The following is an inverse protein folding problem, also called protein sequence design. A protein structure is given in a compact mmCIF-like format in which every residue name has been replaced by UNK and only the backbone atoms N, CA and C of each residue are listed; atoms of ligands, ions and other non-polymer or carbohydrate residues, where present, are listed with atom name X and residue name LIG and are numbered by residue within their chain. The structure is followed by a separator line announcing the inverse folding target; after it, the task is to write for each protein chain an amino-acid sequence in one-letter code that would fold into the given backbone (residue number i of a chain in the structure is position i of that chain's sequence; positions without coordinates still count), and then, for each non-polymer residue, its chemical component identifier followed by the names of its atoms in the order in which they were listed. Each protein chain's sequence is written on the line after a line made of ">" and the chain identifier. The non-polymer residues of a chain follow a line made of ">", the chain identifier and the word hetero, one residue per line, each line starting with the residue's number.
data_IF_335056274970
#
_entry.id   IF_335056274970
#
_cell.length_a   1.000
_cell.length_b   1.000
_cell.length_c   1.000
_cell.angle_alpha   90.00
_cell.angle_beta   90.00
_cell.angle_gamma   90.00
#
_symmetry.space_group_name_H-M   'P 1'
#
loop_
_entity.id
_entity.type
_entity.pdbx_description
1 polymer ?
#
# COMPACT_ATOMS: atom_id res chain seq x y z
N UNK A 1 52.82 -17.36 -66.17
CA UNK A 1 52.09 -18.44 -67.26
C UNK A 1 51.78 -19.16 -65.86
N UNK A 2 50.65 -19.29 -66.69
CA UNK A 2 49.16 -20.59 -66.30
C UNK A 2 48.74 -20.26 -64.78
N UNK A 3 47.15 -20.86 -64.29
CA UNK A 3 46.43 -20.85 -65.04
C UNK A 3 45.12 -21.15 -65.03
N UNK A 4 43.95 -20.44 -64.94
CA UNK A 4 42.32 -20.43 -65.03
C UNK A 4 41.56 -21.26 -64.04
N UNK A 5 40.31 -20.06 -63.76
CA UNK A 5 39.02 -20.84 -63.72
C UNK A 5 38.46 -21.35 -62.65
N UNK A 6 37.81 -21.07 -62.26
CA UNK A 6 36.36 -21.03 -62.31
C UNK A 6 35.61 -19.68 -61.65
N UNK A 7 34.77 -19.03 -62.46
CA UNK A 7 33.08 -17.92 -61.95
C UNK A 7 32.19 -19.09 -62.65
N UNK A 8 30.76 -18.36 -62.46
CA UNK A 8 30.74 -17.63 -61.48
C UNK A 8 29.48 -18.22 -60.21
N UNK A 9 28.61 -17.59 -59.54
CA UNK A 9 27.81 -17.32 -59.34
C UNK A 9 26.98 -15.70 -58.41
N UNK A 10 26.20 -15.02 -59.36
CA UNK A 10 25.75 -13.91 -59.30
C UNK A 10 25.53 -13.10 -58.12
N UNK A 11 26.02 -11.71 -57.92
CA UNK A 11 25.72 -10.68 -56.92
C UNK A 11 24.05 -11.01 -56.89
N UNK A 12 23.52 -10.74 -55.88
CA UNK A 12 22.48 -10.37 -55.36
C UNK A 12 22.13 -7.97 -55.95
N UNK A 13 21.52 -8.04 -56.21
CA UNK A 13 21.06 -6.66 -56.24
C UNK A 13 21.57 -6.04 -54.90
N UNK A 14 22.02 -4.66 -55.08
CA UNK A 14 22.16 -3.89 -53.80
C UNK A 14 20.30 -4.13 -53.35
N UNK A 15 21.27 -3.98 -51.66
CA UNK A 15 20.06 -3.86 -51.19
C UNK A 15 19.13 -2.12 -50.97
N UNK A 16 17.97 -1.89 -51.07
CA UNK A 16 17.53 -0.74 -50.54
C UNK A 16 18.30 0.50 -49.64
N UNK A 17 18.59 1.38 -50.51
CA UNK A 17 19.25 2.61 -49.45
C UNK A 17 18.38 2.82 -48.33
N UNK A 18 18.96 3.26 -47.06
CA UNK A 18 18.07 3.80 -46.06
C UNK A 18 17.67 5.16 -46.57
N UNK A 19 16.31 5.05 -47.05
CA UNK A 19 15.86 6.76 -46.98
C UNK A 19 16.02 7.67 -45.96
N UNK A 20 16.80 8.41 -45.81
CA UNK A 20 17.86 9.23 -44.88
C UNK A 20 16.57 10.39 -44.18
N UNK A 21 15.67 10.46 -43.13
CA UNK A 21 14.69 10.98 -42.84
C UNK A 21 14.51 11.12 -41.11
N UNK A 22 14.24 9.62 -40.90
CA UNK A 22 13.41 9.14 -39.59
C UNK A 22 14.11 9.71 -38.29
N UNK A 23 15.18 9.84 -38.10
CA UNK A 23 15.63 10.09 -36.79
C UNK A 23 15.94 11.16 -35.87
N UNK A 24 15.70 12.25 -36.56
CA UNK A 24 15.88 13.56 -35.91
C UNK A 24 14.76 14.56 -35.56
N UNK A 25 13.56 14.40 -36.41
CA UNK A 25 12.79 15.16 -36.40
C UNK A 25 12.01 15.51 -35.51
N UNK A 26 11.92 16.88 -34.92
CA UNK A 26 10.95 17.15 -33.60
C UNK A 26 9.97 16.31 -33.51
N UNK A 27 9.19 16.17 -32.17
CA UNK A 27 7.78 15.21 -32.36
C UNK A 27 6.86 16.08 -32.83
N UNK A 28 6.88 17.29 -32.73
CA UNK A 28 5.68 18.26 -33.53
C UNK A 28 5.28 18.33 -34.69
N UNK A 29 6.83 18.05 -35.39
CA UNK A 29 6.31 18.02 -36.72
C UNK A 29 6.05 16.14 -37.36
N UNK A 30 6.43 15.18 -36.44
CA UNK A 30 5.81 13.78 -36.32
C UNK A 30 4.26 13.71 -36.39
N UNK A 31 4.04 14.62 -35.05
CA UNK A 31 2.31 14.79 -34.64
C UNK A 31 1.77 15.52 -36.04
N UNK A 32 2.46 16.40 -36.79
CA UNK A 32 1.58 16.88 -38.15
C UNK A 32 1.75 16.02 -38.98
N UNK A 33 2.40 15.50 -39.29
CA UNK A 33 2.42 14.52 -40.19
C UNK A 33 1.52 13.29 -39.93
N UNK A 34 1.43 12.69 -38.61
CA UNK A 34 0.17 11.47 -38.74
C UNK A 34 -1.28 12.18 -38.41
N UNK A 35 -1.06 13.77 -38.17
CA UNK A 35 -2.38 13.81 -38.09
C UNK A 35 -3.23 14.60 -39.75
N UNK A 36 -2.10 14.59 -40.21
CA UNK A 36 -2.33 14.69 -42.09
C UNK A 36 -2.80 13.46 -42.58
N UNK A 37 -2.18 12.30 -42.14
CA UNK A 37 -2.41 10.98 -42.47
C UNK A 37 -3.78 10.32 -42.04
N UNK A 38 -3.70 10.66 -40.70
CA UNK A 38 -5.23 10.64 -40.13
C UNK A 38 -6.21 11.25 -39.04
N UNK A 39 -6.48 12.50 -39.91
CA UNK A 39 -7.64 13.48 -39.76
C UNK A 39 -8.35 13.14 -38.90
N UNK A 40 -8.93 11.98 -38.80
CA UNK A 40 -10.08 11.76 -38.08
C UNK A 40 -9.73 11.40 -36.37
N UNK A 41 -8.59 10.93 -35.80
CA UNK A 41 -8.30 10.70 -34.43
C UNK A 41 -7.38 11.88 -34.02
N UNK A 42 -7.68 12.25 -32.75
CA UNK A 42 -7.18 13.59 -32.01
C UNK A 42 -6.08 13.07 -31.69
N UNK A 43 -5.24 14.30 -31.11
CA UNK A 43 -4.01 14.48 -31.03
C UNK A 43 -3.23 13.85 -30.29
N UNK A 44 -4.00 13.47 -29.11
CA UNK A 44 -3.66 12.66 -28.02
C UNK A 44 -3.31 11.36 -28.39
N UNK A 45 -4.31 11.02 -29.19
CA UNK A 45 -4.23 9.44 -29.54
C UNK A 45 -3.07 9.17 -30.55
N UNK A 46 -2.99 10.55 -30.95
CA UNK A 46 -2.04 10.57 -32.01
C UNK A 46 -0.55 9.97 -31.15
N UNK A 47 -0.38 11.17 -30.09
CA UNK A 47 1.25 10.83 -29.85
C UNK A 47 1.37 10.07 -28.36
N UNK A 48 0.47 9.18 -28.01
CA UNK A 48 0.55 7.83 -27.65
C UNK A 48 0.75 6.79 -28.31
N UNK A 49 0.39 6.79 -29.52
CA UNK A 49 0.69 6.19 -30.58
C UNK A 49 1.91 6.34 -31.16
N UNK A 50 2.17 7.53 -31.65
CA UNK A 50 3.75 7.63 -31.79
C UNK A 50 4.96 7.11 -30.51
N UNK A 51 4.28 7.67 -29.01
CA UNK A 51 5.61 7.05 -28.18
C UNK A 51 5.27 5.33 -28.27
N UNK A 52 4.57 5.08 -28.13
CA UNK A 52 4.24 3.45 -28.45
C UNK A 52 4.95 2.46 -29.58
N UNK A 53 5.78 3.12 -31.25
CA UNK A 53 6.48 2.98 -31.41
C UNK A 53 7.74 3.74 -31.87
N UNK A 54 8.12 3.98 -30.30
CA UNK A 54 9.59 4.44 -30.41
C UNK A 54 9.65 5.96 -30.96
N UNK A 55 8.50 6.58 -31.52
CA UNK A 55 9.06 7.98 -32.32
C UNK A 55 8.71 7.60 -33.50
N UNK A 56 8.66 6.38 -34.26
CA UNK A 56 8.35 6.72 -36.19
C UNK A 56 6.95 6.79 -36.52
N UNK A 57 7.12 7.29 -36.94
CA UNK A 57 5.87 8.14 -37.93
C UNK A 57 5.04 6.69 -38.71
N UNK A 58 5.60 5.98 -39.67
CA UNK A 58 5.75 5.18 -40.39
C UNK A 58 4.50 3.72 -39.90
N UNK A 59 5.74 3.16 -38.54
CA UNK A 59 4.71 2.31 -37.73
C UNK A 59 3.27 2.70 -36.81
N UNK A 60 3.56 3.83 -36.49
CA UNK A 60 1.98 4.79 -35.94
C UNK A 60 0.77 4.30 -36.94
N UNK A 61 1.21 4.85 -37.96
CA UNK A 61 0.25 4.81 -39.16
C UNK A 61 0.11 3.93 -39.75
N UNK A 62 0.74 2.54 -39.64
CA UNK A 62 0.56 1.40 -39.88
C UNK A 62 -0.85 1.36 -38.62
N UNK A 63 -0.58 0.95 -37.96
CA UNK A 63 -1.32 0.64 -36.48
C UNK A 63 -2.71 1.43 -36.72
N UNK A 64 -2.92 2.53 -36.96
CA UNK A 64 -3.70 3.40 -37.51
C UNK A 64 -4.31 2.97 -38.47
N UNK A 65 -4.10 2.38 -39.30
CA UNK A 65 -4.85 2.00 -40.66
C UNK A 65 -5.23 0.35 -40.21
N UNK A 66 -5.15 -0.16 -39.38
CA UNK A 66 -5.77 -1.57 -39.07
C UNK A 66 -6.56 -1.38 -38.13
N UNK A 67 -7.19 -0.05 -37.52
CA UNK A 67 -8.28 0.54 -36.70
C UNK A 67 -9.47 0.82 -37.95
N UNK A 68 -9.32 1.77 -38.47
CA UNK A 68 -10.20 1.92 -39.80
C UNK A 68 -11.11 0.93 -39.87
N UNK A 69 -10.57 -0.24 -40.13
CA UNK A 69 -11.55 -1.10 -41.05
C UNK A 69 -12.62 -1.91 -39.57
N UNK A 70 -12.48 -1.42 -38.57
CA UNK A 70 -13.55 -1.69 -37.11
C UNK A 70 -14.25 -0.65 -37.38
N UNK A 71 -15.44 -0.90 -37.80
CA UNK A 71 -16.79 0.89 -37.76
C UNK A 71 -17.44 0.45 -36.44
N UNK A 72 -18.11 1.19 -35.75
CA UNK A 72 -18.09 1.92 -34.25
C UNK A 72 -19.16 2.11 -33.59
N UNK A 73 -19.47 1.81 -32.68
CA UNK A 73 -20.34 2.19 -31.79
C UNK A 73 -20.43 2.40 -30.20
N UNK A 74 -19.75 3.10 -29.39
CA UNK A 74 -21.04 3.83 -28.15
C UNK A 74 -20.33 5.20 -27.78
N UNK A 75 -21.11 6.20 -28.25
CA UNK A 75 -20.20 7.82 -26.96
C UNK A 75 -20.35 6.89 -25.25
N UNK A 76 -19.53 6.61 -24.37
CA UNK A 76 -19.19 6.97 -23.15
C UNK A 76 -19.55 8.19 -22.48
N UNK A 77 -20.34 8.55 -21.58
CA UNK A 77 -20.94 9.74 -20.57
C UNK A 77 -19.14 9.41 -19.97
N UNK A 78 -18.89 10.54 -19.74
CA UNK A 78 -17.52 10.81 -18.93
C UNK A 78 -17.59 10.42 -17.47
N UNK A 79 -16.86 9.60 -17.12
CA UNK A 79 -16.28 9.35 -15.48
C UNK A 79 -14.84 9.55 -15.17
N UNK A 80 -14.47 10.41 -15.14
CA UNK A 80 -13.02 10.52 -14.68
C UNK A 80 -12.45 9.39 -14.01
N UNK A 81 -11.51 8.99 -14.29
CA UNK A 81 -10.36 8.59 -13.71
C UNK A 81 -10.27 7.13 -13.03
N UNK A 82 -9.74 6.36 -14.23
CA UNK A 82 -9.01 4.82 -14.19
C UNK A 82 -8.21 4.78 -15.14
N UNK A 83 -6.78 4.96 -14.62
CA UNK A 83 -5.28 4.47 -15.34
C UNK A 83 -5.35 3.40 -15.28
N UNK A 84 -5.60 2.53 -16.30
CA UNK A 84 -5.59 1.28 -16.34
C UNK A 84 -3.50 1.15 -16.92
N UNK A 85 -3.42 0.03 -16.21
CA UNK A 85 -1.78 -0.72 -16.47
C UNK A 85 -1.76 -1.50 -17.78
N UNK A 86 -0.64 -0.53 -18.65
CA UNK A 86 -0.19 -0.69 -19.30
C UNK A 86 0.41 -2.19 -20.38
N UNK A 87 -0.11 -3.37 -19.37
CA UNK A 87 0.25 -4.80 -19.88
C UNK A 87 -0.73 -5.26 -20.38
N UNK A 88 -1.63 -4.50 -21.08
CA UNK A 88 -2.50 -4.52 -21.89
C UNK A 88 -1.94 -4.87 -23.51
N UNK A 89 -1.23 -3.44 -23.36
CA UNK A 89 -0.19 -2.96 -24.50
C UNK A 89 1.37 -3.83 -24.98
N UNK A 90 1.60 -4.41 -23.64
CA UNK A 90 3.08 -4.60 -23.92
C UNK A 90 2.97 -6.00 -24.18
N UNK A 91 1.88 -6.96 -25.06
CA UNK A 91 1.92 -8.26 -25.62
C UNK A 91 1.80 -8.42 -26.77
N UNK A 92 3.13 -9.18 -27.73
CA UNK A 92 3.11 -9.02 -28.95
C UNK A 92 2.15 -10.45 -28.87
N UNK A 93 1.08 -10.44 -30.06
CA UNK A 93 0.60 -11.52 -30.91
C UNK A 93 1.57 -12.43 -30.33
N UNK A 94 0.76 -13.84 -29.94
CA UNK A 94 1.95 -15.47 -29.76
C UNK A 94 2.13 -15.56 -31.21
N UNK A 95 3.37 -15.86 -31.49
CA UNK A 95 4.02 -16.99 -32.37
C UNK A 95 3.15 -17.97 -32.00
N UNK A 96 2.26 -18.71 -33.23
CA UNK A 96 1.89 -20.30 -32.86
C UNK A 96 3.00 -21.31 -33.01
N UNK A 97 3.46 -22.07 -31.56
CA UNK A 97 3.70 -23.53 -31.54
C UNK A 97 4.83 -23.19 -30.35
N UNK A 98 4.40 -24.16 -29.29
CA UNK A 98 5.78 -24.71 -28.12
C UNK A 98 4.93 -24.18 -26.91
N UNK A 99 4.84 -24.33 -25.94
CA UNK A 99 4.84 -24.31 -24.68
C UNK A 99 5.93 -24.19 -23.29
N UNK A 100 6.46 -22.86 -23.55
CA UNK A 100 7.26 -22.56 -22.75
C UNK A 100 6.80 -21.82 -21.36
N UNK A 101 6.76 -21.74 -20.50
CA UNK A 101 5.94 -20.39 -19.40
C UNK A 101 7.27 -19.66 -19.20
N UNK A 102 6.08 -18.21 -19.30
CA UNK A 102 6.80 -17.00 -19.05
C UNK A 102 7.15 -16.92 -17.80
N UNK A 103 8.31 -16.72 -17.94
CA UNK A 103 9.41 -15.94 -16.70
C UNK A 103 8.98 -14.79 -16.48
N UNK A 104 8.16 -14.49 -15.53
CA UNK A 104 7.45 -13.22 -14.79
C UNK A 104 8.89 -12.35 -13.86
N UNK A 105 8.95 -11.38 -14.94
CA UNK A 105 9.92 -10.50 -14.77
C UNK A 105 9.31 -9.30 -13.55
N UNK A 106 10.19 -9.65 -12.27
CA UNK A 106 9.68 -8.73 -11.32
C UNK A 106 9.92 -7.43 -11.24
N UNK A 107 8.60 -6.97 -11.61
CA UNK A 107 8.31 -4.84 -11.04
C UNK A 107 9.38 -4.94 -10.16
N UNK A 108 10.39 -4.13 -10.18
CA UNK A 108 11.20 -3.97 -9.17
C UNK A 108 11.46 -2.57 -9.05
N UNK A 109 10.64 -1.08 -8.08
CA UNK A 109 11.01 0.07 -7.95
C UNK A 109 13.12 0.06 -8.03
N UNK A 110 12.80 0.97 -8.79
CA UNK A 110 14.84 1.30 -8.41
C UNK A 110 14.65 2.11 -7.62
N UNK A 111 15.79 1.65 -7.32
CA UNK A 111 16.21 2.79 -5.91
C UNK A 111 16.15 4.61 -6.01
N UNK A 112 15.32 4.60 -5.06
CA UNK A 112 15.19 6.42 -4.82
C UNK A 112 14.15 6.79 -6.10
N UNK A 113 13.24 5.35 -6.77
CA UNK A 113 11.82 5.51 -7.21
C UNK A 113 10.96 5.15 -7.18
N UNK A 114 9.62 5.73 -6.71
CA UNK A 114 8.35 5.45 -6.36
C UNK A 114 7.71 4.45 -7.44
N UNK A 115 7.20 3.62 -7.36
CA UNK A 115 6.72 2.59 -7.90
C UNK A 115 5.36 2.80 -8.07
N UNK A 116 4.29 3.30 -8.87
CA UNK A 116 3.07 3.77 -8.59
C UNK A 116 2.20 2.19 -9.11
N UNK A 117 1.32 1.75 -8.46
CA UNK A 117 0.49 0.75 -8.92
C UNK A 117 -0.81 1.44 -8.99
N UNK A 118 -1.62 0.80 -10.06
CA UNK A 118 -3.19 1.38 -10.35
C UNK A 118 -3.92 0.24 -10.58
N UNK A 119 -3.82 -0.66 -11.13
CA UNK A 119 -4.37 -1.96 -11.42
C UNK A 119 -4.24 -2.47 -10.25
N UNK A 120 -5.44 -3.12 -9.61
CA UNK A 120 -5.96 -4.21 -8.41
C UNK A 120 -5.23 -5.94 -8.47
N UNK A 121 -5.13 -5.90 -9.47
CA UNK A 121 -3.81 -7.18 -9.47
C UNK A 121 -2.48 -7.21 -9.54
N UNK A 122 -2.40 -5.97 -10.25
CA UNK A 122 -0.74 -5.57 -9.93
C UNK A 122 -0.31 -5.17 -8.47
N UNK A 123 -1.59 -4.52 -7.84
CA UNK A 123 -1.42 -4.13 -6.09
C UNK A 123 -1.01 -5.65 -5.31
N UNK A 124 -2.07 -6.26 -5.34
CA UNK A 124 -1.97 -7.68 -5.10
C UNK A 124 -1.15 -8.40 -4.99
N UNK A 125 -0.05 -8.36 -6.60
CA UNK A 125 1.30 -9.33 -6.49
C UNK A 125 2.01 -8.69 -6.36
N UNK A 126 2.23 -7.35 -6.17
CA UNK A 126 3.91 -6.67 -5.61
C UNK A 126 3.52 -6.24 -4.25
N UNK A 127 2.01 -6.04 -3.46
CA UNK A 127 2.36 -6.05 -2.03
C UNK A 127 1.23 -6.91 -1.32
N UNK A 128 1.65 -6.85 0.40
CA UNK A 128 0.43 -7.49 1.27
C UNK A 128 -0.94 -6.78 1.19
N UNK A 129 -1.39 -5.74 -0.07
CA UNK A 129 -2.59 -4.90 0.24
C UNK A 129 -3.59 -5.91 -1.20
N UNK A 130 -4.68 -5.82 -0.96
CA UNK A 130 -5.59 -5.88 -2.16
C UNK A 130 -6.64 -5.01 -2.30
N UNK A 131 -7.08 -3.99 -2.92
CA UNK A 131 -7.75 -3.01 -3.75
C UNK A 131 -8.74 -3.52 -4.38
N UNK A 132 -10.43 -3.07 -3.98
CA UNK A 132 -11.14 -3.18 -4.76
C UNK A 132 -11.83 -1.59 -4.57
N UNK A 133 -12.47 -1.67 -6.18
CA UNK A 133 -12.74 -0.22 -6.27
C UNK A 133 -13.79 0.14 -6.63
N UNK A 134 -14.81 0.90 -6.66
CA UNK A 134 -16.06 1.18 -6.80
C UNK A 134 -16.99 0.00 -5.48
N UNK A 135 -16.08 0.04 -4.34
CA UNK A 135 -16.56 -1.16 -3.47
C UNK A 135 -18.39 -0.60 -2.92
N UNK A 136 -18.24 0.56 -2.59
CA UNK A 136 -19.80 0.49 -2.04
C UNK A 136 -21.12 1.03 -3.10
N UNK A 137 -21.82 0.57 -3.29
CA UNK A 137 -22.95 1.57 -4.00
C UNK A 137 -22.75 2.98 -4.10
N UNK A 138 -22.86 3.97 -5.36
CA UNK A 138 -22.24 5.05 -5.07
C UNK A 138 -23.56 5.75 -4.20
N UNK A 139 -24.68 5.57 -3.81
CA UNK A 139 -25.19 6.18 -3.17
C UNK A 139 -25.08 6.01 -1.59
N UNK A 140 -24.53 5.04 -1.27
CA UNK A 140 -24.17 4.39 0.01
C UNK A 140 -22.96 5.03 0.38
N UNK A 141 -21.91 4.75 -0.75
CA UNK A 141 -20.83 5.75 -0.58
C UNK A 141 -20.80 6.91 0.00
N UNK A 142 -21.68 7.62 -0.86
CA UNK A 142 -22.17 9.38 -1.10
C UNK A 142 -22.94 9.43 0.40
N UNK A 143 -23.57 8.50 1.05
CA UNK A 143 -24.36 8.72 2.28
C UNK A 143 -23.56 8.61 3.44
N UNK A 144 -22.66 7.45 3.23
CA UNK A 144 -21.52 7.39 4.30
C UNK A 144 -20.42 8.82 4.22
N UNK A 145 -19.84 9.10 3.30
CA UNK A 145 -19.34 10.75 3.16
C UNK A 145 -19.94 11.76 4.15
N UNK A 146 -20.99 11.73 3.46
CA UNK A 146 -21.58 13.26 4.09
C UNK A 146 -22.05 13.24 5.58
N UNK A 147 -22.31 11.90 6.24
CA UNK A 147 -22.19 11.53 7.30
C UNK A 147 -21.08 11.56 8.14
N UNK A 148 -20.12 11.76 7.73
CA UNK A 148 -18.93 11.56 8.33
C UNK A 148 -17.91 12.74 8.15
N UNK A 149 -18.45 13.45 6.66
CA UNK A 149 -17.85 14.93 6.84
C UNK A 149 -18.42 15.79 7.92
N UNK A 150 -19.55 15.57 8.15
CA UNK A 150 -20.47 15.96 9.54
C UNK A 150 -19.67 15.72 10.68
N UNK A 151 -19.59 14.55 11.03
CA UNK A 151 -18.81 13.94 12.25
C UNK A 151 -17.35 14.55 12.42
N UNK A 152 -16.82 14.56 10.79
CA UNK A 152 -15.27 14.65 11.16
C UNK A 152 -15.33 16.90 11.75
N UNK A 153 -16.28 17.96 11.23
CA UNK A 153 -15.97 19.25 12.16
C UNK A 153 -15.52 18.74 13.30
N UNK A 154 -15.98 17.73 13.98
CA UNK A 154 -15.79 18.14 15.88
C UNK A 154 -14.11 17.06 15.87
N UNK A 155 -13.55 15.83 14.93
CA UNK A 155 -12.49 15.67 15.59
C UNK A 155 -11.74 16.03 15.78
N UNK A 156 -10.81 15.40 16.66
CA UNK A 156 -9.41 16.06 17.56
C UNK A 156 -8.56 15.21 16.59
N UNK A 157 -7.16 16.42 17.46
CA UNK A 157 -5.91 15.89 16.83
C UNK A 157 -5.15 14.87 17.60
N UNK A 158 -4.80 14.04 17.59
CA UNK A 158 -3.83 13.07 18.15
C UNK A 158 -2.76 13.36 18.37
N UNK A 159 -2.49 14.19 20.17
CA UNK A 159 -0.97 14.03 19.92
C UNK A 159 -0.40 13.10 20.57
N UNK A 160 1.03 13.01 20.84
CA UNK A 160 2.29 12.41 20.92
C UNK A 160 3.52 12.62 20.91
N UNK A 161 4.20 12.15 21.98
CA UNK A 161 5.77 12.57 22.39
C UNK A 161 6.68 11.81 21.35
N UNK A 162 7.56 12.31 20.37
CA UNK A 162 8.35 11.28 19.69
C UNK A 162 9.98 12.45 19.71
N UNK A 163 10.71 11.70 20.15
CA UNK A 163 11.88 12.21 20.40
C UNK A 163 12.01 13.22 21.25
N UNK A 164 11.21 13.40 22.45
CA UNK A 164 11.10 14.04 23.48
C UNK A 164 10.20 15.50 23.15
N UNK A 165 9.98 15.67 21.50
CA UNK A 165 8.99 16.51 21.36
C UNK A 165 7.59 16.35 21.91
N UNK A 166 6.71 17.14 21.99
CA UNK A 166 5.31 16.56 21.72
C UNK A 166 4.67 17.06 20.44
N UNK A 167 4.50 16.20 19.75
CA UNK A 167 4.13 16.43 18.34
C UNK A 167 2.67 16.24 18.11
N UNK A 168 1.70 16.93 17.11
CA UNK A 168 0.56 16.60 17.10
C UNK A 168 0.35 16.19 15.12
N UNK A 169 -0.64 14.97 15.52
CA UNK A 169 -1.04 14.80 13.71
C UNK A 169 -1.79 16.08 13.08
N UNK A 170 -0.66 15.59 11.96
CA UNK A 170 -1.15 16.86 10.99
C UNK A 170 -2.49 16.37 10.51
N UNK A 171 -3.16 15.38 10.48
CA UNK A 171 -4.97 15.47 10.20
C UNK A 171 -5.75 14.97 11.76
N UNK A 172 -6.78 14.96 11.25
CA UNK A 172 -7.99 14.80 12.40
C UNK A 172 -8.63 13.71 12.48
N UNK A 173 -9.07 12.73 13.71
CA UNK A 173 -9.64 11.55 13.58
C UNK A 173 -10.59 11.59 14.67
N UNK A 174 -11.81 10.37 14.40
CA UNK A 174 -12.67 10.03 15.52
C UNK A 174 -12.65 8.70 15.56
N UNK A 175 -12.72 8.05 16.37
CA UNK A 175 -12.28 6.20 17.06
C UNK A 175 -14.05 6.11 17.22
N UNK A 176 -14.50 5.01 16.86
CA UNK A 176 -15.81 4.40 16.70
C UNK A 176 -16.10 3.07 16.75
N UNK A 177 -16.67 2.99 17.91
CA UNK A 177 -17.03 1.11 18.58
C UNK A 177 -18.57 0.77 18.59
N UNK A 178 -19.60 -0.25 18.21
CA UNK A 178 -20.62 -0.99 18.37
C UNK A 178 -21.74 -0.32 19.21
N UNK A 179 -21.30 -0.60 20.50
CA UNK A 179 -22.28 0.08 21.47
C UNK A 179 -21.60 1.25 22.41
N UNK A 180 -22.82 1.28 23.30
CA UNK A 180 -21.90 2.27 24.32
C UNK A 180 -21.21 1.77 25.88
N UNK A 181 -21.72 0.20 25.67
CA UNK A 181 -20.78 0.05 27.08
C UNK A 181 -19.46 -0.50 26.37
N UNK A 182 -19.08 -0.91 25.10
CA UNK A 182 -18.06 -0.57 24.18
C UNK A 182 -17.22 0.56 24.38
N UNK A 183 -17.99 1.85 23.65
CA UNK A 183 -17.57 3.32 24.25
C UNK A 183 -16.79 3.53 25.96
N UNK A 184 -17.90 2.99 26.23
CA UNK A 184 -17.28 3.20 27.74
C UNK A 184 -15.69 2.24 28.01
N UNK A 185 -16.16 1.11 27.94
CA UNK A 185 -14.80 0.12 28.00
C UNK A 185 -13.62 0.75 27.14
N UNK A 186 -13.57 1.08 25.85
CA UNK A 186 -12.54 1.68 25.36
C UNK A 186 -11.96 2.89 25.84
N UNK A 187 -12.90 3.80 26.13
CA UNK A 187 -12.61 5.05 27.19
C UNK A 187 -11.82 4.69 28.32
N UNK A 188 -12.34 3.54 28.98
CA UNK A 188 -11.77 3.31 30.15
C UNK A 188 -10.52 2.50 30.36
N UNK A 189 -10.37 1.44 29.53
CA UNK A 189 -9.10 0.06 29.76
C UNK A 189 -8.25 0.46 28.06
N UNK A 190 -8.36 1.00 27.27
CA UNK A 190 -7.63 0.84 26.64
C UNK A 190 -6.47 2.02 26.26
N UNK A 191 -5.79 1.90 25.71
CA UNK A 191 -4.57 2.61 25.75
C UNK A 191 -3.98 2.72 24.13
N UNK A 192 -3.82 4.01 23.71
CA UNK A 192 -3.83 4.02 22.17
C UNK A 192 -2.10 5.67 22.12
N UNK A 193 -0.96 4.93 22.13
CA UNK A 193 0.09 6.25 21.87
C UNK A 193 0.40 5.73 23.44
N UNK A 194 0.18 5.04 24.48
CA UNK A 194 0.30 5.26 26.10
C UNK A 194 -0.47 6.11 26.44
N UNK A 195 -1.63 6.38 26.16
CA UNK A 195 -2.94 7.71 26.47
C UNK A 195 -4.52 6.81 26.55
N UNK A 196 -5.16 7.71 27.11
CA UNK A 196 -6.43 6.82 27.04
C UNK A 196 -6.86 7.92 25.60
N UNK A 197 -8.04 7.17 24.59
CA UNK A 197 -8.62 8.25 24.05
C UNK A 197 -9.78 8.97 24.28
N UNK A 198 -9.63 10.59 24.21
CA UNK A 198 -10.36 11.30 24.89
C UNK A 198 -11.91 11.07 23.73
N UNK A 199 -11.69 11.20 22.65
CA UNK A 199 -12.47 11.30 21.45
C UNK A 199 -13.30 9.50 21.09
N UNK A 200 -13.72 9.01 21.99
CA UNK A 200 -14.79 7.50 21.52
C UNK A 200 -16.14 8.03 21.41
N UNK A 201 -16.38 7.57 20.10
CA UNK A 201 -18.09 7.72 19.53
C UNK A 201 -18.64 6.22 19.31
N UNK A 202 -19.85 6.27 19.30
CA UNK A 202 -20.76 4.67 18.77
C UNK A 202 -20.65 5.33 17.57
N UNK A 203 -20.45 4.20 16.56
CA UNK A 203 -20.52 3.76 15.48
C UNK A 203 -22.36 4.98 14.79
N UNK A 204 -21.59 5.46 13.74
CA UNK A 204 -22.99 5.93 13.28
C UNK A 204 -23.88 4.99 11.94
N UNK A 205 -25.45 5.28 11.90
CA UNK A 205 -25.97 4.93 10.93
C UNK A 205 -25.67 4.10 9.89
N UNK A 206 -24.85 5.27 8.76
CA UNK A 206 -23.99 4.56 7.87
C UNK A 206 -22.91 3.35 7.99
N UNK A 207 -22.22 3.82 9.32
CA UNK A 207 -21.50 2.98 9.64
C UNK A 207 -21.42 1.52 9.63
N UNK A 208 -22.87 1.65 10.46
CA UNK A 208 -23.38 0.00 10.89
C UNK A 208 -23.78 0.10 9.92
N UNK A 209 -24.29 0.02 8.59
CA UNK A 209 -24.92 -0.23 7.41
C UNK A 209 -23.73 -0.82 6.75
N UNK A 210 -22.96 -0.34 6.34
CA UNK A 210 -21.58 -0.50 5.44
C UNK A 210 -20.74 -1.66 6.29
N UNK A 211 -20.68 -1.65 7.65
CA UNK A 211 -19.91 -2.36 8.46
C UNK A 211 -19.82 -4.04 7.81
N UNK A 212 -21.10 -4.63 7.78
CA UNK A 212 -21.04 -6.22 7.54
C UNK A 212 -21.16 -6.04 6.04
N UNK A 213 -20.78 -5.56 5.31
CA UNK A 213 -20.68 -5.59 3.88
C UNK A 213 -18.89 -5.32 3.63
N UNK A 214 -18.40 -4.76 4.38
CA UNK A 214 -16.70 -4.78 4.65
C UNK A 214 -16.37 -5.63 5.44
N UNK A 215 -17.16 -6.48 6.24
CA UNK A 215 -16.27 -7.86 7.20
C UNK A 215 -16.52 -8.59 6.16
N UNK A 216 -17.36 -8.72 4.90
CA UNK A 216 -18.23 -10.04 4.18
C UNK A 216 -16.74 -9.95 3.13
N UNK A 217 -16.53 -8.71 2.81
CA UNK A 217 -15.56 -8.27 1.54
C UNK A 217 -14.05 -8.45 2.23
N UNK A 218 -13.59 -8.09 3.06
CA UNK A 218 -12.39 -8.86 4.12
C UNK A 218 -12.35 -10.34 4.18
N UNK A 219 -13.00 -10.48 4.74
CA UNK A 219 -13.15 -11.86 5.03
C UNK A 219 -12.89 -13.14 3.52
N UNK A 220 -13.76 -12.79 2.31
CA UNK A 220 -13.26 -13.19 1.02
C UNK A 220 -11.95 -12.94 0.67
N UNK A 221 -11.81 -11.77 0.91
CA UNK A 221 -10.39 -11.63 0.00
C UNK A 221 -9.03 -12.03 0.64
N UNK A 222 -9.62 -12.44 2.63
CA UNK A 222 -8.48 -13.04 3.08
C UNK A 222 -8.42 -14.45 2.87
N UNK A 223 -9.12 -15.18 2.64
CA UNK A 223 -9.54 -16.99 1.82
C UNK A 223 -9.20 -16.37 0.65
N UNK A 224 -9.33 -15.52 -0.28
CA UNK A 224 -8.41 -16.04 -1.28
C UNK A 224 -6.77 -15.30 -1.70
N UNK A 225 -6.62 -14.84 -0.73
CA UNK A 225 -5.13 -14.31 -0.44
C UNK A 225 -4.27 -15.95 -0.01
N UNK A 226 -4.97 -16.59 0.96
CA UNK A 226 -4.80 -17.80 1.62
C UNK A 226 -4.58 -18.94 0.54
N UNK A 227 -5.83 -18.68 0.11
CA UNK A 227 -5.56 -20.30 -1.17
C UNK A 227 -4.29 -19.71 -2.44
N UNK A 228 -4.36 -18.78 -2.96
CA UNK A 228 -3.79 -18.32 -3.97
C UNK A 228 -1.96 -17.80 -3.68
N UNK A 229 -1.60 -17.32 -2.58
CA UNK A 229 -0.35 -16.62 -2.20
C UNK A 229 0.47 -17.33 -1.39
N UNK A 230 -0.42 -17.93 -0.33
CA UNK A 230 -0.07 -18.43 0.53
C UNK A 230 0.83 -20.22 1.11
N UNK A 231 1.69 -20.01 1.42
CA UNK A 231 2.11 -21.52 1.14
C UNK A 231 1.36 -22.60 1.33
N UNK A 232 1.19 -23.78 0.25
CA UNK A 232 0.55 -24.93 0.67
C UNK A 232 -1.16 -24.46 0.66
N UNK A 233 -1.38 -23.13 0.71
CA UNK A 233 -2.77 -22.61 0.57
C UNK A 233 -3.37 -22.40 2.02
N UNK A 234 -2.56 -23.00 2.82
CA UNK A 234 -2.95 -22.61 4.54
C UNK A 234 -2.48 -20.84 4.74
N UNK A 235 -3.46 -20.84 5.81
CA UNK A 235 -2.77 -19.77 7.05
C UNK A 235 -1.75 -19.60 7.10
N UNK A 236 -0.90 -18.40 7.58
CA UNK A 236 0.44 -17.76 8.20
C UNK A 236 0.75 -18.44 9.46
N UNK A 237 1.89 -18.60 9.96
CA UNK A 237 1.94 -18.66 11.51
C UNK A 237 1.62 -17.49 12.17
N UNK A 238 0.90 -17.90 13.25
CA UNK A 238 0.06 -16.58 14.21
C UNK A 238 -0.68 -15.92 13.86
N UNK A 239 -1.56 -16.42 12.48
CA UNK A 239 -2.53 -15.97 11.32
C UNK A 239 -4.04 -16.62 12.37
N UNK A 240 -4.48 -15.61 12.67
CA UNK A 240 -6.34 -16.09 13.48
C UNK A 240 -6.93 -16.85 12.06
N UNK A 241 -7.39 -18.55 12.55
CA UNK A 241 -8.29 -19.17 11.51
C UNK A 241 -9.75 -18.55 11.12
N UNK A 242 -10.06 -17.55 12.37
CA UNK A 242 -11.45 -17.35 12.91
C UNK A 242 -11.58 -16.42 11.64
N UNK A 243 -13.05 -16.20 11.25
CA UNK A 243 -13.37 -15.03 10.38
C UNK A 243 -12.76 -13.65 11.01
N UNK A 244 -12.79 -12.45 10.28
CA UNK A 244 -12.52 -11.34 11.17
C UNK A 244 -13.35 -10.48 11.20
N UNK A 245 -13.60 -10.13 12.15
CA UNK A 245 -14.74 -9.19 12.47
C UNK A 245 -14.66 -7.92 13.04
N UNK A 246 -14.28 -7.09 12.55
CA UNK A 246 -14.42 -5.31 12.71
C UNK A 246 -15.64 -5.01 13.56
N UNK A 247 -14.78 -4.90 14.67
CA UNK A 247 -15.44 -4.34 16.17
C UNK A 247 -14.84 -2.48 16.24
N UNK A 248 -14.04 -2.37 15.82
CA UNK A 248 -13.28 -0.50 15.93
C UNK A 248 -13.31 -0.10 15.04
N UNK A 249 -13.44 0.82 14.50
CA UNK A 249 -12.53 1.58 13.42
C UNK A 249 -12.29 3.34 14.01
N UNK A 250 -11.09 3.26 13.53
CA UNK A 250 -10.77 5.00 13.23
C UNK A 250 -10.86 5.50 12.04
N UNK A 251 -12.23 6.67 12.27
CA UNK A 251 -11.86 7.49 10.71
C UNK A 251 -11.09 8.77 10.75
N UNK A 252 -10.29 8.81 9.57
CA UNK A 252 -9.23 10.40 9.55
C UNK A 252 -9.59 10.61 8.55
N UNK A 253 -9.74 12.02 8.74
CA UNK A 253 -10.64 13.71 8.03
C UNK A 253 -8.47 14.03 7.99
N UNK A 254 -8.49 13.61 6.12
CA UNK A 254 -7.85 15.11 5.70
C UNK A 254 -8.17 16.09 5.13
N UNK A 255 -7.70 17.29 5.51
CA UNK A 255 -8.41 18.70 5.18
C UNK A 255 -7.89 18.52 3.78
N UNK A 256 -7.09 18.87 3.84
CA UNK A 256 -6.39 18.85 2.12
C UNK A 256 -4.91 18.38 1.79
N UNK A 257 -3.80 19.05 0.88
CA UNK A 257 -3.00 18.14 0.24
C UNK A 257 -1.87 18.26 1.12
N UNK A 258 -1.27 18.97 1.87
CA UNK A 258 -0.32 18.58 2.93
C UNK A 258 -0.69 18.28 3.94
N UNK A 259 -2.13 17.52 4.45
CA UNK A 259 -2.21 16.72 5.31
C UNK A 259 -1.92 15.26 5.30
N UNK A 260 -1.07 14.48 6.10
CA UNK A 260 -0.47 13.57 6.12
C UNK A 260 -0.10 12.42 7.29
N UNK A 261 0.27 11.35 6.92
CA UNK A 261 0.83 10.21 8.01
C UNK A 261 1.68 9.33 7.70
N UNK A 262 3.09 10.06 8.56
CA UNK A 262 4.41 9.08 8.67
C UNK A 262 4.72 7.65 8.31
N UNK A 263 5.68 7.70 8.34
CA UNK A 263 5.51 5.69 7.56
C UNK A 263 5.71 5.16 9.41
N UNK A 264 4.39 3.93 9.63
CA UNK A 264 4.81 3.46 10.46
C UNK A 264 3.64 1.68 10.12
N UNK A 265 3.50 1.64 11.20
CA UNK A 265 2.73 0.29 10.78
C UNK A 265 1.92 0.05 12.04
N UNK A 266 0.61 -1.05 11.70
CA UNK A 266 -0.46 -0.35 12.75
C UNK A 266 -0.53 -1.07 14.43
N UNK A 267 -0.45 -0.13 15.61
CA UNK A 267 -0.41 -1.00 16.96
C UNK A 267 -0.72 -2.94 16.79
N UNK A 268 0.15 -3.40 17.16
CA UNK A 268 -0.49 -4.41 17.18
C UNK A 268 -1.02 -5.10 18.73
N UNK A 269 -0.93 -4.38 20.10
CA UNK A 269 -1.54 -4.32 20.92
C UNK A 269 -2.56 -5.06 21.65
N UNK A 270 -3.92 -4.89 20.06
CA UNK A 270 -4.96 -5.10 20.57
C UNK A 270 -5.37 -5.94 19.54
N UNK A 271 -4.68 -5.59 18.39
CA UNK A 271 -5.16 -6.71 17.42
C UNK A 271 -4.39 -8.15 16.99
N UNK A 272 -2.91 -8.38 18.08
CA UNK A 272 -2.32 -9.43 18.01
C UNK A 272 -1.39 -9.60 16.68
N UNK A 273 -0.81 -10.33 16.76
CA UNK A 273 -0.04 -10.94 15.31
C UNK A 273 -0.49 -11.52 14.57
N UNK A 274 -0.41 -11.14 12.98
CA UNK A 274 -0.59 -11.17 11.84
C UNK A 274 -1.87 -10.57 11.61
N UNK A 275 -2.25 -9.30 12.33
CA UNK A 275 -3.51 -8.53 12.04
C UNK A 275 -3.58 -8.46 10.39
N UNK A 276 -5.19 -8.54 10.34
CA UNK A 276 -5.69 -7.94 9.16
C UNK A 276 -6.44 -6.57 9.20
N UNK A 277 -6.52 -6.09 8.02
CA UNK A 277 -7.36 -4.33 8.64
C UNK A 277 -8.01 -4.26 7.24
N UNK A 278 -8.98 -3.59 7.40
CA UNK A 278 -9.63 -3.16 6.03
C UNK A 278 -9.93 -1.52 6.04
N UNK A 279 -9.73 -0.98 4.97
CA UNK A 279 -9.63 0.28 5.11
C UNK A 279 -10.54 1.38 3.68
N UNK A 280 -11.69 1.44 4.04
CA UNK A 280 -12.29 2.10 2.99
C UNK A 280 -12.15 3.51 2.77
N UNK A 281 -11.76 4.15 1.65
CA UNK A 281 -11.17 5.33 1.71
C UNK A 281 -12.82 6.32 0.31
N UNK A 282 -12.67 7.52 0.79
CA UNK A 282 -13.78 8.36 0.48
C UNK A 282 -13.53 9.42 0.18
N UNK A 283 -13.96 10.72 -0.43
CA UNK A 283 -13.73 11.94 -0.86
C UNK A 283 -12.36 12.09 -2.24
N UNK A 284 -11.70 12.35 -2.08
CA UNK A 284 -10.05 12.82 -2.56
C UNK A 284 -9.31 11.86 -2.86
N UNK A 285 -8.96 11.65 -4.21
CA UNK A 285 -7.93 10.45 -4.01
C UNK A 285 -6.74 11.13 -3.33
N UNK A 286 -5.89 10.01 -2.63
CA UNK A 286 -4.83 10.30 -1.85
C UNK A 286 -3.74 8.74 -2.11
N UNK A 287 -2.26 8.81 -2.36
CA UNK A 287 -1.46 8.25 -2.73
C UNK A 287 -0.94 7.43 -1.38
N UNK A 288 -1.53 5.64 -0.97
CA UNK A 288 -1.18 5.14 0.25
C UNK A 288 0.47 4.39 -0.41
N UNK A 289 1.12 4.52 0.25
CA UNK A 289 2.68 4.51 0.06
C UNK A 289 3.07 3.52 1.23
N UNK A 290 3.10 1.98 0.42
CA UNK A 290 4.13 1.20 1.61
C UNK A 290 5.76 0.79 0.92
N UNK A 291 6.36 0.17 1.77
CA UNK A 291 7.36 0.06 1.59
C UNK A 291 8.34 -1.41 2.62
N UNK A 292 8.72 -2.04 1.94
CA UNK A 292 9.28 -3.35 2.98
C UNK A 292 10.28 -3.05 4.04
N UNK A 293 10.16 -3.34 5.24
CA UNK A 293 11.04 -3.56 6.33
C UNK A 293 12.25 -4.51 5.78
N UNK A 294 13.22 -4.22 5.90
CA UNK A 294 14.76 -5.42 5.98
C UNK A 294 15.55 -5.03 7.05
N UNK A 295 15.84 -6.56 7.37
CA UNK A 295 16.50 -7.07 8.51
C UNK A 295 18.06 -6.54 7.66
N UNK A 296 18.72 -6.01 8.85
CA UNK A 296 20.12 -5.66 8.51
C UNK A 296 21.28 -6.34 8.88
N UNK A 297 22.03 -7.09 8.13
CA UNK A 297 23.17 -7.89 8.04
C UNK A 297 24.07 -6.88 8.87
N UNK A 298 24.91 -7.35 10.49
CA UNK A 298 25.38 -6.77 11.21
C UNK A 298 27.01 -7.22 11.13
N UNK A 299 27.33 -8.63 10.01
CA UNK A 299 28.15 -9.47 10.57
C UNK A 299 29.20 -9.11 9.08
N UNK A 300 28.76 -8.54 7.99
CA UNK A 300 29.90 -8.30 6.67
C UNK A 300 30.83 -7.42 6.91
N UNK A 301 30.80 -6.34 8.25
CA UNK A 301 32.26 -5.53 8.32
C UNK A 301 32.85 -5.70 9.41
N UNK A 302 33.08 -7.15 9.98
CA UNK A 302 34.06 -7.17 11.34
C UNK A 302 34.82 -7.77 10.15
N UNK A 303 35.19 -8.16 9.01
CA UNK A 303 36.45 -9.30 8.81
C UNK A 303 37.17 -8.12 7.16
N UNK A 304 37.26 -6.94 7.46
CA UNK A 304 37.88 -6.14 6.43
C UNK A 304 38.92 -4.89 7.05
N UNK A 305 39.25 -5.08 8.94
CA UNK A 305 40.27 -4.07 9.29
C UNK A 305 41.33 -5.02 8.90
N UNK A 306 41.87 -4.53 7.65
CA UNK A 306 43.17 -4.76 6.86
C UNK A 306 43.47 -3.27 6.28
N UNK A 307 43.90 -2.27 6.90
CA UNK A 307 44.54 -1.47 6.40
C UNK A 307 44.25 -0.43 5.25
N UNK A 308 43.99 0.92 5.58
CA UNK A 308 43.81 2.27 4.34
C UNK A 308 42.74 2.78 4.72
N UNK A 309 43.19 4.31 4.74
CA UNK A 309 42.98 5.22 4.80
C UNK A 309 42.41 6.10 3.94
N UNK A 310 40.71 6.57 3.66
CA UNK A 310 39.96 7.13 2.98
C UNK A 310 39.35 7.39 2.16
N UNK A 311 38.17 8.22 2.67
CA UNK A 311 36.88 8.65 2.68
C UNK A 311 35.51 8.20 2.08
N UNK A 312 34.42 8.77 2.88
CA UNK A 312 33.31 9.38 2.88
C UNK A 312 32.70 8.34 2.05
N UNK A 313 32.42 6.99 2.17
CA UNK A 313 31.08 6.14 2.02
C UNK A 313 30.83 5.27 3.26
N UNK A 314 30.22 5.69 4.27
CA UNK A 314 29.12 5.08 5.44
C UNK A 314 27.93 5.63 4.96
N UNK A 315 27.15 6.58 3.89
CA UNK A 315 25.84 7.20 4.26
C UNK A 315 24.62 6.20 3.31
N UNK A 316 25.43 5.56 2.89
CA UNK A 316 24.41 4.62 1.61
C UNK A 316 23.75 3.44 1.47
N UNK A 317 24.31 2.46 3.43
CA UNK A 317 23.69 1.69 3.42
C UNK A 317 22.84 1.65 4.86
N UNK A 318 22.35 3.09 5.25
CA UNK A 318 21.39 3.36 6.44
C UNK A 318 19.45 3.40 5.73
N UNK A 319 19.12 3.58 3.89
CA UNK A 319 18.42 3.63 3.26
C UNK A 319 17.24 2.96 3.92
N UNK A 320 16.13 3.40 4.84
CA UNK A 320 15.45 2.39 4.94
C UNK A 320 14.35 2.27 3.65
N UNK A 321 14.45 3.44 2.52
CA UNK A 321 14.09 2.73 1.26
C UNK A 321 14.68 2.16 0.13
N UNK A 322 15.86 1.29 0.42
CA UNK A 322 16.59 0.31 0.00
C UNK A 322 15.70 -0.55 -1.41
N UNK A 323 14.68 -1.12 -0.96
CA UNK A 323 13.52 -2.05 -1.85
C UNK A 323 12.66 -0.91 -2.93
N UNK A 324 12.47 0.36 -2.45
CA UNK A 324 11.71 1.47 -3.31
C UNK A 324 10.60 1.70 -2.22
N UNK A 325 9.99 2.54 -2.76
CA UNK A 325 8.45 2.52 -1.99
C UNK A 325 7.42 2.19 -3.43
N UNK A 326 6.39 1.84 -2.95
CA UNK A 326 4.98 1.23 -3.89
C UNK A 326 3.93 2.62 -3.61
N UNK A 327 3.85 3.10 -4.48
CA UNK A 327 2.61 4.08 -4.33
C UNK A 327 1.35 3.60 -5.07
N UNK A 328 0.17 3.05 -3.75
CA UNK A 328 -0.97 2.90 -4.29
C UNK A 328 -1.81 3.61 -3.92
N UNK A 329 -2.82 3.84 -5.36
CA UNK A 329 -3.82 5.07 -5.20
C UNK A 329 -5.24 4.80 -4.99
N UNK A 330 -5.94 5.77 -4.25
CA UNK A 330 -6.80 5.03 -3.57
C UNK A 330 -7.91 5.83 -3.86
N UNK A 331 -8.50 6.15 -4.44
CA UNK A 331 -9.37 6.57 -4.93
C UNK A 331 -11.00 6.52 -4.01
N UNK A 332 -12.06 7.79 -4.62
CA UNK A 332 -12.83 7.76 -4.12
C UNK A 332 -13.72 5.87 -3.94
N UNK A 333 -14.77 5.86 -2.75
CA UNK A 333 -15.12 4.29 -2.75
C UNK A 333 -14.61 3.60 -3.33
N UNK A 334 -12.72 3.10 -2.39
CA UNK A 334 -12.00 2.16 -2.70
C UNK A 334 -12.12 1.62 -1.45
N UNK A 335 -11.75 -0.07 -1.16
CA UNK A 335 -11.52 -0.70 0.30
C UNK A 335 -10.45 -1.25 -0.43
N UNK A 336 -9.51 -1.14 0.90
CA UNK A 336 -7.91 -1.52 0.57
C UNK A 336 -8.25 -2.59 1.77
N UNK A 337 -7.71 -3.56 1.57
CA UNK A 337 -7.53 -4.95 2.48
C UNK A 337 -5.80 -5.24 2.79
N UNK A 338 -5.51 -4.82 3.96
CA UNK A 338 -3.97 -4.92 4.43
C UNK A 338 -3.97 -6.39 5.29
N UNK A 339 -3.39 -7.29 4.43
CA UNK A 339 -2.92 -8.54 4.88
C UNK A 339 -2.07 -8.71 5.81
N UNK A 340 -2.11 -10.20 6.32
CA UNK A 340 -1.47 -10.93 7.81
C UNK A 340 -0.12 -9.94 7.70
N UNK A 341 0.44 -10.15 6.56
CA UNK A 341 1.81 -9.69 6.72
C UNK A 341 2.21 -8.40 6.59
N UNK A 342 1.67 -7.79 6.38
CA UNK A 342 1.52 -5.77 6.25
C UNK A 342 1.89 -5.60 7.26
N UNK A 343 1.87 -5.76 8.84
CA UNK A 343 2.05 -4.61 9.15
C UNK A 343 3.62 -5.41 10.13
N UNK A 344 3.76 -6.70 9.98
CA UNK A 344 5.63 -7.05 10.28
C UNK A 344 6.57 -7.02 9.49
N UNK A 345 5.89 -7.24 8.33
CA UNK A 345 7.21 -6.96 7.28
C UNK A 345 7.45 -5.68 6.45
N UNK A 346 6.13 -4.87 6.42
CA UNK A 346 6.01 -3.48 5.90
C UNK A 346 5.70 -2.40 6.83
N UNK A 347 5.82 -0.73 5.96
CA UNK A 347 5.61 0.37 6.44
C UNK A 347 4.76 1.16 5.31
N UNK A 348 3.59 1.88 5.94
CA UNK A 348 2.86 2.10 5.14
C UNK A 348 2.77 3.54 5.63
N UNK A 349 2.74 4.96 4.74
CA UNK A 349 2.07 6.22 5.05
C UNK A 349 1.22 6.67 4.10
N UNK A 350 0.23 7.87 4.25
CA UNK A 350 -0.47 8.94 3.15
C UNK A 350 0.81 9.76 3.05
N UNK A 351 1.31 9.83 1.93
CA UNK A 351 2.18 10.47 1.33
C UNK A 351 1.49 12.50 1.28
N UNK A 352 1.93 13.51 1.66
CA UNK A 352 1.29 14.76 0.85
C UNK A 352 1.07 14.80 -0.54
N UNK A 353 0.37 15.47 -1.25
CA UNK A 353 0.10 15.68 -2.20
C UNK A 353 0.41 16.94 -2.92
N UNK A 354 1.20 17.11 -4.01
CA UNK A 354 1.48 18.67 -4.71
C UNK A 354 -0.02 19.01 -4.94
N UNK A 355 -0.51 18.48 -6.05
CA UNK A 355 -2.12 18.59 -6.36
C UNK A 355 -3.31 17.68 -5.77
N UNK A 356 -4.66 18.00 -5.55
CA UNK A 356 -5.31 17.44 -5.66
C UNK A 356 -6.46 17.84 -6.35
N UNK A 357 -7.24 17.16 -7.32
CA UNK A 357 -8.83 16.90 -8.15
C UNK A 357 -9.58 17.36 -7.13
N UNK A 358 -10.21 18.29 -6.43
CA UNK A 358 -11.29 18.41 -5.97
C UNK A 358 -12.68 17.02 -6.10
N UNK A 359 -13.26 16.78 -5.48
CA UNK A 359 -14.28 15.62 -5.03
C UNK A 359 -15.62 16.52 -4.59
N UNK A 360 -16.62 16.13 -6.08
CA UNK A 360 -17.85 16.91 -6.30
C UNK A 360 -18.25 16.83 -5.03
N UNK A 361 -18.49 16.34 -3.86
CA UNK A 361 -19.14 15.91 -2.51
C UNK A 361 -18.33 16.59 -1.32
N UNK A 362 -16.78 16.37 -1.54
CA UNK A 362 -15.96 16.39 -0.51
C UNK A 362 -15.15 17.41 -0.32
N UNK A 363 -15.07 18.41 -1.84
CA UNK A 363 -14.31 19.50 -1.82
C UNK A 363 -12.60 18.65 -1.62
N UNK A 364 -11.74 19.44 -1.10
CA UNK A 364 -10.66 19.01 -1.17
C UNK A 364 -10.11 17.97 -0.06
N UNK A 365 -11.47 17.44 0.82
CA UNK A 365 -11.07 16.46 1.76
C UNK A 365 -11.30 15.19 1.57
N UNK A 366 -10.54 14.19 2.16
CA UNK A 366 -10.78 13.12 2.15
C UNK A 366 -10.59 12.40 3.55
N UNK A 367 -11.88 11.47 3.40
CA UNK A 367 -12.29 10.20 4.53
C UNK A 367 -11.88 9.14 4.10
N UNK A 368 -11.07 8.17 5.39
CA UNK A 368 -10.62 7.50 5.28
C UNK A 368 -11.21 6.30 6.77
N UNK A 369 -11.78 5.21 6.64
CA UNK A 369 -12.26 4.42 7.34
C UNK A 369 -11.11 3.38 7.71
N UNK A 370 -10.58 2.87 8.63
CA UNK A 370 -9.91 1.96 8.85
C UNK A 370 -10.58 1.63 10.24
N UNK A 371 -10.81 0.26 9.54
CA UNK A 371 -11.99 -0.83 10.01
C UNK A 371 -10.71 -2.05 11.11
N UNK A 372 -11.03 -2.29 12.76
CA UNK A 372 -9.97 -3.03 12.99
C UNK A 372 -10.72 -3.95 13.81
N UNK A 373 -10.32 -5.60 13.38
CA UNK A 373 -10.63 -6.70 14.91
C UNK A 373 -9.68 -6.18 16.66
N UNK A 374 -10.12 -5.94 16.95
CA UNK A 374 -9.24 -6.31 18.27
C UNK A 374 -9.81 -7.30 18.75
N UNK A 375 -8.80 -8.59 19.23
CA UNK A 375 -9.06 -10.05 19.49
C UNK A 375 -9.23 -9.43 21.04
N UNK A 376 -10.46 -10.29 21.60
CA UNK A 376 -11.16 -10.58 23.18
C UNK A 376 -9.25 -10.94 23.95
N UNK A 377 -8.67 -12.02 23.38
CA UNK A 377 -7.32 -12.51 24.25
C UNK A 377 -6.48 -11.33 24.51
N UNK A 378 -6.50 -10.04 23.39
CA UNK A 378 -5.50 -9.36 23.74
C UNK A 378 -6.16 -8.23 24.26
N UNK A 379 -7.60 -8.68 25.19
CA UNK A 379 -7.95 -7.42 25.86
C UNK A 379 -7.22 -6.84 26.69
N UNK A 380 -7.39 -5.17 27.24
CA UNK A 380 -6.00 -4.81 28.18
C UNK A 380 -6.17 -5.18 29.71
N UNK A 381 -7.00 -6.23 29.70
CA UNK A 381 -7.21 -7.29 30.99
C UNK A 381 -6.14 -8.09 31.01
N UNK A 382 -5.81 -8.69 29.80
CA UNK A 382 -4.94 -9.91 29.48
C UNK A 382 -3.39 -9.10 29.50
N UNK A 383 -3.49 -8.31 28.69
CA UNK A 383 -2.26 -7.67 28.46
C UNK A 383 -1.33 -7.51 29.32
N UNK A 384 0.01 -7.50 29.47
CA UNK A 384 1.05 -7.73 30.41
C UNK A 384 1.38 -6.31 30.45
N UNK A 385 0.92 -5.68 32.08
CA UNK A 385 1.08 -4.17 32.62
C UNK A 385 3.07 -4.04 32.90
N UNK A 386 3.62 -2.75 33.00
CA UNK A 386 4.89 -2.33 32.92
C UNK A 386 5.04 -1.98 34.38
N UNK A 387 5.90 -1.43 34.90
CA UNK A 387 6.51 -0.95 36.37
C UNK A 387 5.39 0.50 36.28
N UNK A 388 5.21 1.02 35.47
CA UNK A 388 4.51 2.22 35.14
C UNK A 388 2.90 2.10 35.26
N UNK A 389 2.54 0.59 35.62
CA UNK A 389 0.83 0.70 35.93
C UNK A 389 0.14 0.61 34.05
N UNK A 390 0.26 0.92 33.31
CA UNK A 390 0.21 1.07 31.98
C UNK A 390 -0.08 -0.49 31.14
N UNK A 391 -0.76 -0.64 30.67
CA UNK A 391 -0.43 -2.07 29.39
C UNK A 391 0.58 -1.55 28.11
N UNK A 392 1.26 -2.60 28.07
CA UNK A 392 2.49 -2.79 27.54
C UNK A 392 2.13 -2.85 25.82
N UNK A 393 3.14 -2.23 25.28
CA UNK A 393 2.90 -2.42 23.73
C UNK A 393 2.95 -3.43 23.23
N UNK A 394 2.65 -4.08 22.37
CA UNK A 394 3.86 -5.44 21.44
C UNK A 394 3.88 -4.58 20.34
N UNK A 395 4.93 -5.27 20.24
CA UNK A 395 5.28 -5.26 19.12
C UNK A 395 6.67 -5.85 18.74
N UNK A 396 6.88 -6.16 16.90
CA UNK A 396 7.42 -7.10 16.50
C UNK A 396 8.90 -6.65 16.18
N UNK A 397 10.27 -7.72 16.07
CA UNK A 397 11.23 -7.15 16.04
C UNK A 397 10.87 -7.20 14.13
N UNK A 398 11.47 -5.91 13.53
CA UNK A 398 12.09 -5.53 11.95
C UNK A 398 13.14 -5.70 11.57
N UNK A 399 14.06 -5.77 12.16
CA UNK A 399 15.23 -4.94 12.02
C UNK A 399 16.77 -5.80 12.35
N UNK A 400 16.78 -6.93 13.77
CA UNK A 400 17.77 -7.26 13.97
C UNK A 400 17.34 -8.41 13.30
N UNK A 401 18.41 -8.93 12.90
CA UNK A 401 17.87 -10.48 11.82
C UNK A 401 18.27 -11.74 13.12
N UNK A 402 18.75 -11.65 14.39
CA UNK A 402 18.92 -13.08 15.17
C UNK A 402 17.29 -12.80 16.00
N UNK A 403 16.40 -12.24 16.15
CA UNK A 403 15.44 -11.80 16.41
C UNK A 403 14.31 -11.48 15.34
N UNK A 404 14.64 -11.88 14.06
CA UNK A 404 13.03 -11.06 13.26
C UNK A 404 11.94 -11.65 13.04
N UNK A 405 11.15 -10.96 13.91
CA UNK A 405 9.73 -11.70 13.28
C UNK A 405 9.34 -12.12 14.98
N UNK A 406 10.25 -11.80 15.90
CA UNK A 406 9.89 -12.17 17.06
C UNK A 406 9.07 -10.88 17.90
N UNK A 407 8.24 -11.35 18.82
CA UNK A 407 7.23 -10.53 19.07
C UNK A 407 7.76 -10.21 20.94
N UNK A 408 7.72 -9.03 21.70
CA UNK A 408 7.86 -8.64 22.38
C UNK A 408 6.77 -7.48 23.03
N UNK A 409 6.83 -7.75 24.42
CA UNK A 409 6.08 -6.51 24.99
C UNK A 409 7.28 -5.27 25.69
N UNK A 410 6.84 -4.15 25.41
CA UNK A 410 7.33 -3.34 26.18
C UNK A 410 6.64 -2.25 26.79
N UNK A 411 7.24 -1.19 27.84
CA UNK A 411 6.67 0.09 28.15
C UNK A 411 6.41 1.17 26.97
N UNK A 412 5.61 1.65 26.94
CA UNK A 412 5.54 2.92 26.33
C UNK A 412 5.08 4.40 26.61
N UNK A 413 5.05 4.21 28.06
CA UNK A 413 4.60 5.19 28.45
C UNK A 413 5.31 6.60 28.32
N UNK A 414 7.28 6.57 27.59
CA UNK A 414 7.68 7.56 26.95
C UNK A 414 6.86 8.70 26.54
N UNK A 415 5.52 7.31 25.18
CA UNK A 415 5.29 8.08 24.38
C UNK A 415 4.26 9.14 24.27
N UNK A 416 3.61 9.40 26.28
CA UNK A 416 2.61 10.43 26.47
C UNK A 416 3.64 11.74 27.32
N UNK A 417 3.20 12.56 26.93
CA UNK A 417 3.50 13.96 27.39
C UNK A 417 3.71 13.74 28.53
N UNK A 418 5.28 14.50 29.30
CA UNK A 418 5.03 14.30 30.71
C UNK A 418 4.64 13.15 31.37
N UNK A 419 5.32 12.32 31.20
CA UNK A 419 5.74 10.91 31.46
C UNK A 419 7.07 10.32 30.96
N UNK A 420 7.52 9.46 31.98
CA UNK A 420 8.88 8.59 31.79
C UNK A 420 8.51 7.21 32.22
N UNK A 421 9.26 6.76 30.79
CA UNK A 421 8.91 5.26 30.76
C UNK A 421 10.19 4.45 31.39
N UNK A 422 9.63 3.58 31.88
CA UNK A 422 10.08 2.14 32.48
C UNK A 422 10.75 1.22 31.41
N UNK A 423 12.03 0.41 32.20
CA UNK A 423 12.54 -0.30 31.30
C UNK A 423 11.80 -1.77 31.09
N UNK A 424 11.00 -1.69 31.53
CA UNK A 424 10.23 -3.48 31.13
C UNK A 424 10.20 -4.01 29.98
N UNK A 425 10.90 -4.94 29.75
CA UNK A 425 10.71 -6.12 28.25
C UNK A 425 10.56 -7.26 28.39
N UNK A 426 9.72 -7.95 28.02
CA UNK A 426 9.34 -9.36 27.79
C UNK A 426 9.31 -10.27 26.60
N UNK A 427 9.75 -11.10 25.99
CA UNK A 427 9.34 -12.07 25.06
C UNK A 427 7.70 -12.50 25.06
N UNK A 428 7.13 -11.99 23.96
CA UNK A 428 5.69 -11.87 24.28
C UNK A 428 5.54 -14.04 22.78
N UNK A 429 4.89 -14.82 23.77
CA UNK A 429 4.96 -16.34 23.06
C UNK A 429 3.51 -16.52 22.75
N UNK A 430 3.12 -16.92 21.34
CA UNK A 430 2.45 -17.12 20.80
C UNK A 430 1.68 -18.60 20.17
N UNK A 431 0.85 -19.33 20.26
CA UNK A 431 -0.02 -20.40 19.45
C UNK A 431 0.29 -20.08 18.23
N UNK A 432 0.00 -21.29 17.41
CA UNK A 432 0.04 -21.38 15.94
C UNK A 432 -1.16 -20.26 15.48
N UNK A 433 -2.13 -20.01 15.69
CA UNK A 433 -3.01 -19.01 16.05
C UNK A 433 -3.43 -17.55 16.65
N UNK A 434 -1.75 -17.39 16.75
CA UNK A 434 -1.37 -16.16 16.95
C UNK A 434 -2.07 -15.49 18.57
N UNK A 435 -2.85 -16.36 19.63
CA UNK A 435 -3.14 -15.95 20.85
C UNK A 435 -1.84 -15.89 21.73
N UNK A 436 -2.05 -15.35 22.78
CA UNK A 436 -0.85 -14.89 23.80
C UNK A 436 -1.11 -16.31 24.96
N UNK A 437 0.24 -17.71 25.25
CA UNK A 437 0.43 -18.28 25.92
C UNK A 437 0.78 -17.54 27.12
N UNK A 438 -0.10 -17.76 27.86
CA UNK A 438 0.70 -17.35 29.53
C UNK A 438 0.93 -18.48 29.60
N UNK A 439 2.23 -19.00 30.56
CA UNK A 439 2.46 -19.61 31.35
C UNK A 439 2.37 -19.36 33.14
N UNK A 440 1.69 -20.24 33.49
CA UNK A 440 0.98 -20.45 34.25
C UNK A 440 2.23 -20.21 35.65
N UNK A 441 3.05 -19.23 35.25
CA UNK A 441 4.08 -19.34 36.50
C UNK A 441 4.65 -18.28 36.68
N UNK A 442 3.52 -16.69 36.22
CA UNK A 442 3.78 -15.30 36.64
C UNK A 442 2.71 -15.36 36.22
N UNK A 443 1.84 -15.29 37.47
CA UNK A 443 0.42 -14.53 37.85
C UNK A 443 0.97 -13.17 38.44
N UNK A 444 0.00 -12.20 38.56
CA UNK A 444 0.95 -11.08 39.36
C UNK A 444 0.86 -11.88 40.84
N UNK A 445 2.22 -11.25 41.22
CA UNK A 445 2.74 -11.24 42.65
C UNK A 445 1.38 -9.75 43.00
N UNK A 446 0.50 -10.09 43.68
CA UNK A 446 0.00 -9.41 44.68
C UNK A 446 1.52 -8.11 45.60
N UNK A 447 1.56 -7.06 45.59
CA UNK A 447 2.21 -6.37 46.25
C UNK A 447 1.59 -6.71 47.67
N UNK A 448 2.48 -6.42 48.70
CA UNK A 448 2.19 -7.14 50.09
C UNK A 448 1.58 -5.60 50.20
#
# INVERSE_FOLDING_TARGET
>A
MKSFLTKPKRKLSPAPEPCPGDADEPTEVKLALLSSLHPAVDQETLLDILLAHDGSVSQASTALQHQEHARPGSKKSGVIGYQQSLKQYALPPPPSGDATSPTKKKLKSKRGSTLHLYDPADVAEHTPCTIIHNFLPPEDANDLLRELLDEAESFEKITFKLFDNVVSSPHTSGFFVESYEAMQQQKADYYYNGAKLTDVRRITPQLAKVKPVVQEAVNREVQQRIKTRYPGGKKLKYQSPHAWVPNSAFVNCYKGAQESVGWHSDQLTYLGPRAVIGSVSLGVAREFRVRRVLPKDKDKDRDKDGGGSGSSVKAAEDDPDAEGQISIHLPHNSLLVMHAEMQEEWKHCIAPAPSIDPHPVAGVRRINITYRDYRQRFHPRHTPRCRCGIPCVLRVVQRKRENYGRYFWMCHASNVPGKEGCSFFQWAEFDDDGNPIFDGNAGPKQPP
#
